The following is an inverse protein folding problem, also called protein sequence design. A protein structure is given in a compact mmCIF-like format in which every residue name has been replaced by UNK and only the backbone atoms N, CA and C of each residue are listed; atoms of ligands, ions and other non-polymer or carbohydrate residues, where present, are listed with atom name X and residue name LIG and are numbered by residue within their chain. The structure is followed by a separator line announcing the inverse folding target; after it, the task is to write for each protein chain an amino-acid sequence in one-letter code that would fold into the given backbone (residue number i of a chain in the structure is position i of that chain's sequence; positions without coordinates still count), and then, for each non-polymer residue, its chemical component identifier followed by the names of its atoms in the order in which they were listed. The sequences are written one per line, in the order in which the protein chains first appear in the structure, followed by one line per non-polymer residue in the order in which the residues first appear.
data_IF_427584424993
#
_entry.id   IF_427584424993
#
_cell.length_a   1.000
_cell.length_b   1.000
_cell.length_c   1.000
_cell.angle_alpha   90.00
_cell.angle_beta   90.00
_cell.angle_gamma   90.00
#
_symmetry.space_group_name_H-M   'P 1'
#
loop_
_entity.id
_entity.type
_entity.pdbx_description
1 polymer ?
#
# COMPACT_ATOMS: atom_id res chain seq x y z
N UNK A 1 14.66 21.91 -9.60
CA UNK A 1 15.71 21.59 -7.85
C UNK A 1 16.00 20.38 -7.49
N UNK A 2 17.08 19.23 -7.83
CA UNK A 2 16.70 17.97 -7.62
C UNK A 2 17.30 17.57 -5.50
N UNK A 3 15.68 16.98 -5.34
CA UNK A 3 16.29 16.75 -4.67
C UNK A 3 17.45 15.94 -3.56
N UNK A 4 17.95 15.80 -2.41
CA UNK A 4 19.14 15.38 -2.01
C UNK A 4 18.59 13.78 -2.25
N UNK A 5 19.45 12.97 -2.44
CA UNK A 5 19.64 11.51 -2.45
C UNK A 5 19.55 10.91 -1.00
N UNK A 6 18.08 10.39 -0.37
CA UNK A 6 18.31 10.28 1.31
C UNK A 6 17.95 8.16 1.15
N UNK A 7 18.62 7.17 2.02
CA UNK A 7 18.64 6.59 1.92
C UNK A 7 17.90 6.18 3.69
N UNK A 8 17.14 5.21 3.53
CA UNK A 8 15.81 5.21 4.25
C UNK A 8 15.93 3.54 4.54
N UNK A 9 16.19 3.56 5.90
CA UNK A 9 16.46 1.80 6.28
C UNK A 9 14.86 1.49 6.37
N UNK A 10 14.52 0.79 6.11
CA UNK A 10 13.10 -0.20 6.58
C UNK A 10 12.70 -1.31 6.94
N UNK A 11 11.56 -1.48 7.85
CA UNK A 11 11.32 -2.70 7.74
C UNK A 11 10.01 -3.10 7.37
N UNK A 12 9.87 -4.34 7.42
CA UNK A 12 8.83 -4.99 6.86
C UNK A 12 7.21 -5.40 8.07
N UNK A 13 7.95 -5.22 9.23
CA UNK A 13 7.08 -5.47 10.53
C UNK A 13 7.83 -4.74 11.55
N UNK A 14 6.95 -3.21 12.23
CA UNK A 14 8.16 -2.89 13.37
C UNK A 14 8.92 -3.86 14.25
N UNK A 15 8.49 -5.13 14.93
CA UNK A 15 9.41 -5.99 15.15
C UNK A 15 10.27 -6.34 14.46
N UNK A 16 10.60 -6.60 12.87
CA UNK A 16 11.65 -7.04 12.23
C UNK A 16 12.89 -6.92 13.03
N UNK A 17 13.67 -7.82 13.29
CA UNK A 17 15.27 -6.99 13.79
C UNK A 17 15.99 -6.85 12.33
N UNK A 18 15.57 -7.24 11.42
CA UNK A 18 16.13 -6.98 10.49
C UNK A 18 15.80 -5.42 9.55
N UNK A 19 16.42 -4.59 9.02
CA UNK A 19 16.05 -3.47 8.18
C UNK A 19 17.00 -3.65 6.61
N UNK A 20 16.31 -2.89 5.93
CA UNK A 20 16.92 -2.99 4.28
C UNK A 20 16.95 -1.44 4.30
N UNK A 21 18.01 -1.06 3.56
CA UNK A 21 18.11 0.23 3.05
C UNK A 21 17.40 0.48 1.31
N UNK A 22 16.88 1.33 1.05
CA UNK A 22 16.35 1.89 -0.11
C UNK A 22 16.81 3.54 -0.58
N UNK A 23 16.48 3.83 -1.78
CA UNK A 23 17.35 5.02 -2.04
C UNK A 23 16.33 6.14 -2.11
N UNK A 24 15.89 7.06 -1.77
CA UNK A 24 14.73 8.08 -1.90
C UNK A 24 15.04 9.53 -2.06
N UNK A 25 14.25 10.08 -3.55
CA UNK A 25 14.64 11.68 -4.09
C UNK A 25 13.36 12.46 -3.77
N UNK A 26 12.69 11.83 -2.96
CA UNK A 26 11.59 12.31 -2.64
C UNK A 26 11.31 13.95 -2.15
N UNK A 27 9.95 13.70 -1.27
CA UNK A 27 9.67 14.70 0.11
C UNK A 27 10.36 14.04 1.47
N UNK A 28 11.14 14.67 2.06
CA UNK A 28 12.07 14.22 4.06
C UNK A 28 10.52 13.29 4.51
N UNK A 29 10.99 12.47 4.73
CA UNK A 29 10.50 11.19 5.37
C UNK A 29 10.95 11.38 7.07
N UNK A 30 9.71 10.73 7.61
CA UNK A 30 10.37 10.65 9.21
C UNK A 30 10.46 9.05 9.58
N UNK A 31 10.72 8.47 10.69
CA UNK A 31 10.71 7.24 11.28
C UNK A 31 9.38 6.98 11.82
N UNK A 32 8.61 6.29 11.48
CA UNK A 32 7.14 6.00 11.63
C UNK A 32 6.86 5.95 9.85
N UNK A 33 7.22 6.42 9.33
CA UNK A 33 5.93 7.13 8.18
C UNK A 33 6.09 5.33 7.10
N UNK A 34 5.03 5.49 6.26
CA UNK A 34 4.44 4.09 5.79
C UNK A 34 5.19 4.40 4.49
N UNK A 35 5.96 3.41 3.06
CA UNK A 35 6.44 3.45 1.94
C UNK A 35 6.28 2.29 1.39
N UNK A 36 5.93 2.29 0.03
CA UNK A 36 6.28 1.44 -1.08
C UNK A 36 7.59 0.80 -1.70
N UNK A 37 7.95 -0.21 -1.49
CA UNK A 37 9.24 -0.65 -1.99
C UNK A 37 9.22 -1.88 -2.99
N UNK A 38 9.92 -1.86 -3.36
CA UNK A 38 10.01 -3.21 -5.05
C UNK A 38 9.95 -4.19 -4.08
N UNK A 39 9.06 -5.07 -4.38
CA UNK A 39 9.24 -6.74 -4.17
C UNK A 39 10.63 -7.37 -4.43
N UNK A 40 10.96 -8.88 -4.18
CA UNK A 40 11.76 -9.49 -4.64
C UNK A 40 12.09 -9.46 -6.16
N UNK A 41 10.63 -10.15 -6.61
CA UNK A 41 10.79 -10.28 -8.17
C UNK A 41 10.59 -8.76 -9.11
N UNK A 42 10.07 -7.64 -8.17
CA UNK A 42 10.23 -6.35 -8.95
C UNK A 42 8.81 -5.99 -10.10
N UNK A 43 7.79 -6.95 -9.98
CA UNK A 43 6.20 -6.90 -10.58
C UNK A 43 5.28 -6.30 -9.32
N UNK A 44 5.69 -6.06 -8.12
CA UNK A 44 5.09 -5.76 -6.89
C UNK A 44 5.83 -5.14 -6.26
N UNK A 45 4.66 -4.38 -5.04
CA UNK A 45 5.28 -3.66 -4.50
C UNK A 45 4.84 -4.18 -2.47
N UNK A 46 5.48 -4.16 -1.70
CA UNK A 46 5.05 -3.91 -0.65
C UNK A 46 5.11 -2.68 0.31
N UNK A 47 4.38 -2.81 1.45
CA UNK A 47 4.16 -1.74 2.40
C UNK A 47 5.30 -1.84 4.01
N UNK A 48 6.43 -0.88 3.86
CA UNK A 48 7.37 -0.99 4.42
C UNK A 48 7.29 0.07 5.74
N UNK A 49 7.75 0.39 7.06
CA UNK A 49 7.86 1.14 7.69
C UNK A 49 9.16 1.79 7.67
N UNK A 50 8.97 3.07 7.78
CA UNK A 50 10.60 3.69 8.18
C UNK A 50 11.03 3.46 9.38
N UNK A 51 12.34 3.21 9.58
CA UNK A 51 12.93 2.96 10.66
C UNK A 51 14.24 3.90 11.26
N UNK A 52 14.58 4.39 10.34
CA UNK A 52 15.36 5.40 9.90
C UNK A 52 16.07 6.35 8.65
N UNK A 53 16.54 7.21 8.55
CA UNK A 53 16.65 8.08 7.50
C UNK A 53 18.21 8.86 7.75
N UNK A 54 19.23 8.76 6.95
CA UNK A 54 20.03 9.35 6.80
C UNK A 54 20.38 9.44 5.02
N UNK A 55 21.46 10.43 5.16
CA UNK A 55 21.94 11.12 3.81
C UNK A 55 23.11 10.38 3.24
N UNK A 56 23.72 9.84 4.46
CA UNK A 56 25.13 8.89 3.74
C UNK A 56 24.79 8.17 2.94
N UNK A 57 25.50 7.87 1.70
CA UNK A 57 25.50 6.83 1.00
C UNK A 57 25.90 5.45 1.65
N UNK A 58 25.02 4.00 1.11
CA UNK A 58 25.99 3.09 2.39
C UNK A 58 26.99 2.17 0.92
N UNK A 59 27.78 1.25 1.24
CA UNK A 59 28.78 1.29 0.38
C UNK A 59 28.25 0.00 -0.48
N UNK A 60 26.69 -0.22 -0.90
CA UNK A 60 26.19 -1.31 -2.00
C UNK A 60 24.90 -0.20 -2.40
N UNK A 61 24.28 -1.11 -3.56
CA UNK A 61 23.41 -0.36 -4.58
C UNK A 61 22.25 -0.94 -4.04
N UNK A 62 21.55 0.68 -3.41
CA UNK A 62 20.29 0.52 -3.14
C UNK A 62 19.08 0.54 -4.19
N UNK A 63 17.91 -0.41 -3.66
CA UNK A 63 16.87 0.02 -4.51
C UNK A 63 15.90 1.33 -4.25
N UNK A 64 15.18 1.61 -5.59
CA UNK A 64 14.33 2.80 -5.08
C UNK A 64 13.56 2.92 -4.68
N UNK A 65 12.47 3.37 -3.30
CA UNK A 65 11.85 3.66 -2.91
C UNK A 65 10.07 4.16 -4.06
N UNK A 66 9.54 3.83 -4.28
CA UNK A 66 8.54 3.99 -5.42
C UNK A 66 7.36 5.03 -4.93
N UNK A 67 7.23 5.48 -3.48
CA UNK A 67 6.64 6.30 -3.48
C UNK A 67 6.22 6.17 -1.72
N UNK A 68 5.38 7.31 -1.09
CA UNK A 68 4.74 7.06 0.40
C UNK A 68 3.71 6.16 0.01
N UNK A 69 3.30 6.07 1.24
CA UNK A 69 2.02 4.63 1.58
C UNK A 69 1.35 5.41 2.86
N UNK A 70 0.15 5.47 2.81
CA UNK A 70 -0.57 5.87 3.56
C UNK A 70 -1.99 5.03 3.97
N UNK A 71 -2.25 4.09 4.73
CA UNK A 71 -2.96 3.29 5.31
C UNK A 71 -4.20 3.64 5.35
N UNK A 72 -4.53 4.91 5.93
CA UNK A 72 -5.69 5.57 6.18
C UNK A 72 -6.42 6.29 4.84
N UNK A 73 -5.14 6.46 4.01
CA UNK A 73 -6.24 6.62 2.51
C UNK A 73 -7.05 5.00 2.02
N UNK A 74 -8.27 5.44 2.49
CA UNK A 74 -9.26 4.23 1.97
C UNK A 74 -8.98 4.55 0.57
N UNK A 75 -8.50 3.11 -0.03
CA UNK A 75 -8.86 3.18 -1.55
C UNK A 75 -10.06 3.02 -2.17
N UNK A 76 -10.48 4.53 -2.67
CA UNK A 76 -11.29 5.08 -3.29
C UNK A 76 -11.23 4.24 -4.52
N UNK A 77 -12.76 3.24 -4.49
CA UNK A 77 -12.95 1.97 -4.57
C UNK A 77 -12.32 2.08 -6.00
N UNK A 78 -11.65 1.46 -6.98
CA UNK A 78 -11.00 1.58 -8.38
C UNK A 78 -12.76 1.34 -8.92
N UNK A 79 -13.18 2.17 -9.79
CA UNK A 79 -14.91 1.93 -9.96
C UNK A 79 -14.86 0.87 -10.61
N UNK A 80 -15.58 0.01 -10.89
CA UNK A 80 -16.27 -1.16 -11.48
C UNK A 80 -16.49 -2.20 -10.70
N UNK A 81 -17.38 -2.49 -9.54
CA UNK A 81 -18.60 -3.76 -9.75
C UNK A 81 -20.10 -2.94 -9.39
N UNK A 82 -20.25 -2.48 -10.25
CA UNK A 82 -22.01 -2.02 -10.22
C UNK A 82 -22.06 -2.93 -11.98
N UNK A 83 -22.21 -4.10 -12.14
CA UNK A 83 -23.60 -4.16 -12.22
C UNK A 83 -23.68 -6.07 -12.11
N UNK A 84 -24.52 -6.85 -11.14
CA UNK A 84 -25.11 -7.53 -11.61
C UNK A 84 -26.08 -8.61 -10.61
N UNK A 85 -26.09 -7.63 -9.25
CA UNK A 85 -27.01 -9.08 -8.13
C UNK A 85 -28.21 -7.88 -7.99
N UNK A 86 -28.77 -6.90 -9.07
CA UNK A 86 -30.32 -6.32 -8.82
C UNK A 86 -31.43 -7.36 -9.84
N UNK A 87 -30.75 -8.65 -10.04
CA UNK A 87 -31.46 -9.16 -10.83
C UNK A 87 -32.47 -10.55 -10.26
N UNK A 88 -32.41 -10.50 -9.00
CA UNK A 88 -32.76 -11.59 -8.15
C UNK A 88 -33.66 -10.93 -7.55
N UNK A 89 -34.65 -9.91 -7.72
CA UNK A 89 -36.23 -9.41 -7.57
C UNK A 89 -37.12 -10.24 -7.76
N UNK A 90 -36.85 -11.76 -7.55
CA UNK A 90 -38.40 -12.57 -8.09
C UNK A 90 -39.18 -12.22 -6.81
N UNK A 91 -39.71 -11.23 -7.02
CA UNK A 91 -41.71 -11.30 -7.19
C UNK A 91 -42.43 -12.29 -6.90
N UNK A 92 -42.49 -13.02 -5.78
CA UNK A 92 -43.14 -13.95 -5.40
C UNK A 92 -44.62 -13.50 -5.47
N UNK A 93 -45.78 -13.39 -6.30
CA UNK A 93 -46.92 -13.38 -5.93
C UNK A 93 -47.12 -14.02 -4.83
N UNK A 94 -47.61 -13.54 -3.61
CA UNK A 94 -48.37 -13.65 -2.40
C UNK A 94 -49.94 -13.54 -2.71
N UNK A 95 -50.92 -14.59 -3.91
CA UNK A 95 -51.50 -14.78 -3.64
C UNK A 95 -52.27 -15.99 -2.23
N UNK A 96 -52.60 -15.14 -0.93
CA UNK A 96 -53.39 -15.34 -0.36
C UNK A 96 -54.45 -16.41 -0.65
N UNK A 97 -54.67 -17.90 -1.11
CA UNK A 97 -55.81 -18.25 -0.79
C UNK A 97 -55.67 -19.77 -0.12
N UNK A 98 -56.05 -19.57 1.51
CA UNK A 98 -56.39 -20.18 2.43
C UNK A 98 -57.83 -20.31 2.67
N UNK A 99 -58.37 -20.56 3.77
CA UNK A 99 -59.14 -21.80 3.66
C UNK A 99 -60.39 -21.81 3.62
N UNK A 100 -61.54 -22.65 2.91
CA UNK A 100 -62.48 -23.28 3.23
C UNK A 100 -63.39 -24.22 2.00
#
# INVERSE_FOLDING_TARGET
MTNPTLFVACKFRPEDSRSYTYEWTGEPLAPGDMVKVPDKSGDGWKAVTVASVTDEAPPFACKPILGRYNPDEVPEPAGELRDVFDALNVEVPLEDRHPF
#
